data_IF_929140995796
#
_entry.id   IF_929140995796
#
_cell.length_a   1.000
_cell.length_b   1.000
_cell.length_c   1.000
_cell.angle_alpha   90.00
_cell.angle_beta   90.00
_cell.angle_gamma   90.00
#
_symmetry.space_group_name_H-M   'P 1'
#
loop_
_entity.id
_entity.type
_entity.pdbx_description
1 polymer ?
#
# COMPACT_ATOMS: atom_id res chain seq x y z
N UNK A 1 21.80 -22.32 9.36
CA UNK A 1 21.57 -22.29 10.88
C UNK A 1 21.08 -23.31 10.77
N UNK A 2 20.24 -23.86 10.76
CA UNK A 2 19.73 -25.38 10.91
C UNK A 2 20.52 -26.94 10.33
N UNK A 3 21.43 -26.76 9.46
CA UNK A 3 22.14 -27.40 8.66
C UNK A 3 23.32 -27.45 9.57
N UNK A 4 23.87 -26.35 9.51
CA UNK A 4 25.47 -26.07 10.14
C UNK A 4 25.46 -26.72 11.81
N UNK A 5 24.03 -26.67 12.34
CA UNK A 5 24.15 -27.03 13.97
C UNK A 5 23.49 -28.64 13.95
N UNK A 6 22.68 -28.83 13.17
CA UNK A 6 22.10 -30.43 13.40
C UNK A 6 22.69 -31.82 12.59
N UNK A 7 23.62 -31.27 10.97
CA UNK A 7 23.76 -31.96 10.72
C UNK A 7 23.48 -33.22 9.78
N UNK A 8 22.12 -32.94 9.60
CA UNK A 8 21.30 -33.85 9.14
C UNK A 8 20.54 -33.54 8.14
N UNK A 9 20.01 -33.61 6.76
CA UNK A 9 18.63 -33.25 6.35
C UNK A 9 17.93 -33.49 6.97
N UNK A 10 16.69 -32.90 6.92
CA UNK A 10 15.32 -33.60 7.35
C UNK A 10 14.74 -34.33 6.25
N UNK A 11 13.91 -34.54 7.02
CA UNK A 11 12.80 -35.71 6.08
C UNK A 11 11.99 -35.45 4.71
N UNK A 12 11.69 -35.68 3.90
CA UNK A 12 11.58 -35.17 2.31
C UNK A 12 10.27 -34.41 2.85
N UNK A 13 9.58 -35.00 3.57
CA UNK A 13 8.10 -34.97 4.78
C UNK A 13 8.31 -33.56 5.17
N UNK A 14 8.83 -33.51 6.56
CA UNK A 14 9.23 -32.19 6.79
C UNK A 14 9.80 -30.80 6.23
N UNK A 15 10.52 -30.94 4.98
CA UNK A 15 10.72 -30.40 3.82
C UNK A 15 10.02 -29.85 3.23
N UNK A 16 9.24 -30.78 2.63
CA UNK A 16 7.80 -30.25 1.92
C UNK A 16 6.97 -29.50 2.53
N UNK A 17 6.34 -30.02 3.95
CA UNK A 17 5.79 -28.92 4.99
C UNK A 17 6.03 -27.69 4.76
N UNK A 18 7.58 -27.59 5.45
CA UNK A 18 8.21 -26.18 5.49
C UNK A 18 8.10 -25.17 4.48
N UNK A 19 8.37 -25.88 3.27
CA UNK A 19 8.61 -24.53 1.88
C UNK A 19 7.45 -24.65 1.78
N UNK A 20 6.10 -25.59 1.83
CA UNK A 20 4.75 -25.13 1.60
C UNK A 20 4.12 -24.07 2.59
N UNK A 21 4.58 -24.32 4.03
CA UNK A 21 4.60 -23.13 5.05
C UNK A 21 4.93 -22.36 4.69
N UNK A 22 5.81 -22.10 4.27
CA UNK A 22 7.22 -20.96 3.58
C UNK A 22 6.53 -20.15 2.49
N UNK A 23 5.99 -20.96 1.52
CA UNK A 23 5.18 -20.68 0.45
C UNK A 23 3.87 -19.65 0.57
N UNK A 24 3.00 -20.43 1.69
CA UNK A 24 1.89 -19.26 1.65
C UNK A 24 2.09 -18.35 2.79
N UNK A 25 2.88 -18.46 3.72
CA UNK A 25 3.03 -17.55 5.24
C UNK A 25 4.46 -16.41 4.53
N UNK A 26 4.88 -16.53 3.42
CA UNK A 26 5.84 -15.36 3.34
C UNK A 26 5.44 -15.11 1.70
N UNK A 27 5.58 -16.25 0.93
CA UNK A 27 5.46 -15.88 -0.59
C UNK A 27 4.43 -15.35 -1.07
N UNK A 28 3.28 -15.99 -0.96
CA UNK A 28 2.02 -15.35 -0.90
C UNK A 28 1.68 -14.05 -0.50
N UNK A 29 1.99 -13.75 0.96
CA UNK A 29 1.75 -12.66 2.15
C UNK A 29 2.43 -11.64 1.31
N UNK A 30 3.99 -11.96 0.47
CA UNK A 30 4.19 -11.16 0.00
C UNK A 30 3.49 -10.31 -1.26
N UNK A 31 3.43 -11.21 -2.26
CA UNK A 31 2.59 -10.72 -3.13
C UNK A 31 1.38 -10.02 -3.26
N UNK A 32 0.52 -10.41 -2.06
CA UNK A 32 -0.45 -10.08 -1.83
C UNK A 32 -0.32 -8.29 -0.95
N UNK A 33 0.73 -8.25 -0.67
CA UNK A 33 0.94 -6.99 -0.44
C UNK A 33 1.39 -5.98 -1.16
N UNK A 34 2.07 -6.34 -2.16
CA UNK A 34 2.03 -5.97 -3.12
C UNK A 34 0.69 -5.71 -3.89
N UNK A 35 0.46 -6.30 -4.05
CA UNK A 35 -0.63 -6.11 -4.40
C UNK A 35 -2.07 -5.30 -3.69
N UNK A 36 -2.02 -5.02 -2.37
CA UNK A 36 -2.90 -4.13 -1.29
C UNK A 36 -1.89 -2.66 -1.63
N UNK A 37 -0.96 -2.73 -1.55
CA UNK A 37 -0.05 -1.32 -1.85
C UNK A 37 -0.16 -0.74 -2.82
N UNK A 38 -0.25 -1.31 -4.25
CA UNK A 38 -0.88 -1.09 -5.26
C UNK A 38 -2.31 -0.39 -5.47
N UNK A 39 -3.24 -0.86 -5.18
CA UNK A 39 -4.58 -0.96 -4.91
C UNK A 39 -5.17 0.22 -3.95
N UNK A 40 -4.55 0.46 -2.91
CA UNK A 40 -4.80 1.05 -1.59
C UNK A 40 -4.20 1.84 -1.14
N UNK A 41 -2.85 1.80 -1.83
CA UNK A 41 -1.58 2.61 -0.94
C UNK A 41 -1.20 2.29 0.36
N UNK A 42 0.51 2.60 0.11
CA UNK A 42 1.15 2.62 1.20
C UNK A 42 0.72 3.12 3.17
N UNK A 43 0.01 3.89 3.08
CA UNK A 43 -0.45 4.26 4.15
C UNK A 43 -2.02 3.49 4.82
N UNK A 44 -2.13 3.30 3.61
CA UNK A 44 -3.77 2.19 4.09
C UNK A 44 -3.18 1.36 4.20
N UNK A 45 -2.67 0.73 3.33
CA UNK A 45 -2.08 -0.85 3.55
C UNK A 45 -1.61 -1.17 4.77
N UNK A 46 -0.29 -0.40 4.98
CA UNK A 46 0.30 -0.15 6.16
C UNK A 46 -0.56 -0.31 7.67
N UNK A 47 -1.05 0.36 7.48
CA UNK A 47 -2.62 0.58 8.95
C UNK A 47 -3.71 -0.48 8.75
N UNK A 48 -3.40 -1.21 7.34
CA UNK A 48 -4.43 -2.73 7.66
C UNK A 48 -2.97 -4.03 8.13
N UNK A 49 -2.20 -3.66 7.71
CA UNK A 49 -1.06 -4.90 8.29
C UNK A 49 -0.60 -4.30 9.46
N UNK A 50 -1.00 -3.20 9.94
CA UNK A 50 -0.39 -3.17 11.59
C UNK A 50 -1.67 -3.97 12.31
N UNK A 51 -2.74 -4.24 12.06
CA UNK A 51 -3.97 -5.26 12.57
C UNK A 51 -3.54 -6.70 12.77
N UNK A 52 -2.09 -7.54 11.92
CA UNK A 52 -1.63 -8.59 12.22
C UNK A 52 -1.48 -9.35 13.24
N UNK A 53 -0.83 -8.68 13.98
CA UNK A 53 -0.54 -8.69 15.52
C UNK A 53 -1.91 -9.36 16.56
N UNK A 54 -2.86 -8.32 16.20
CA UNK A 54 -4.00 -9.12 16.73
C UNK A 54 -4.62 -10.04 16.20
N UNK A 55 -4.73 -10.23 15.21
CA UNK A 55 -5.16 -11.55 14.28
C UNK A 55 -3.88 -12.99 15.42
N UNK A 56 -2.92 -12.31 14.95
CA UNK A 56 -1.61 -13.45 15.61
C UNK A 56 -2.05 -14.23 16.92
N UNK A 57 -2.29 -12.74 17.66
CA UNK A 57 -2.67 -12.85 19.09
C UNK A 57 -3.75 -14.21 19.43
N UNK A 58 -4.53 -13.66 19.10
CA UNK A 58 -6.14 -14.21 18.73
C UNK A 58 -6.27 -15.64 18.05
N UNK A 59 -4.97 -15.72 17.32
CA UNK A 59 -5.03 -17.16 16.62
C UNK A 59 -4.10 -17.93 17.27
N UNK A 60 -3.21 -17.56 17.87
CA UNK A 60 -2.44 -18.13 19.12
C UNK A 60 -3.03 -18.30 20.29
N UNK A 61 -3.97 -17.82 21.10
CA UNK A 61 -4.79 -18.17 22.08
C UNK A 61 -5.58 -19.33 21.51
N UNK A 62 -6.39 -19.22 20.58
CA UNK A 62 -7.61 -20.17 20.36
C UNK A 62 -6.39 -21.67 19.88
N UNK A 63 -5.59 -21.36 19.58
CA UNK A 63 -4.59 -22.84 19.01
C UNK A 63 -3.89 -23.51 19.82
N UNK A 64 -3.15 -22.87 21.39
CA UNK A 64 -2.88 -23.15 22.02
C UNK A 64 -3.60 -23.51 23.49
N UNK A 65 -4.52 -22.98 23.34
CA UNK A 65 -5.57 -22.61 24.37
C UNK A 65 -4.76 -21.78 26.12
N UNK A 66 -3.86 -20.74 25.47
CA UNK A 66 -2.87 -19.99 26.36
C UNK A 66 -3.62 -18.55 27.00
N UNK A 67 -3.54 -18.24 27.79
CA UNK A 67 -4.28 -16.91 28.39
C UNK A 67 -3.41 -15.68 28.03
N UNK A 68 -3.78 -14.64 26.77
CA UNK A 68 -2.97 -13.74 26.74
C UNK A 68 -2.95 -12.68 28.32
N UNK A 69 -2.00 -12.57 28.66
CA UNK A 69 -1.09 -11.83 29.92
C UNK A 69 -1.70 -10.58 29.89
N UNK A 70 -1.43 -9.95 30.84
CA UNK A 70 -1.93 -8.16 31.10
C UNK A 70 -1.01 -7.52 30.45
N UNK A 71 0.27 -7.24 30.58
CA UNK A 71 1.24 -7.18 29.34
C UNK A 71 0.85 -6.99 27.92
N UNK A 72 0.74 -7.95 27.45
CA UNK A 72 0.14 -8.26 26.26
C UNK A 72 -0.89 -7.91 25.79
N UNK A 73 -1.79 -7.36 27.00
CA UNK A 73 -3.21 -6.51 26.51
C UNK A 73 -3.21 -5.66 26.56
N UNK A 74 -1.95 -4.93 27.72
CA UNK A 74 -1.72 -3.27 27.39
C UNK A 74 -0.72 -3.15 26.10
N UNK A 75 0.08 -4.15 25.44
CA UNK A 75 0.71 -3.73 24.30
C UNK A 75 -0.18 -3.51 23.25
N UNK A 76 -1.46 -4.49 23.11
CA UNK A 76 -2.25 -4.53 21.96
C UNK A 76 -2.91 -3.36 22.11
N UNK A 77 -3.85 -3.02 23.45
CA UNK A 77 -4.06 -1.30 23.95
C UNK A 77 -3.10 -0.07 23.19
N UNK A 78 -2.21 -0.44 23.66
CA UNK A 78 -0.83 1.18 22.77
C UNK A 78 -0.91 0.90 21.19
N UNK A 79 -0.98 -0.19 20.97
CA UNK A 79 -0.78 -0.52 19.37
C UNK A 79 -1.93 -0.54 18.61
N UNK A 80 -3.04 -0.82 18.83
CA UNK A 80 -4.21 -0.47 18.53
C UNK A 80 -4.73 1.34 18.79
N UNK A 81 -4.39 1.96 19.84
CA UNK A 81 -4.48 3.74 19.80
C UNK A 81 -3.29 3.83 19.00
N UNK A 82 -2.10 3.39 18.26
CA UNK A 82 -1.26 3.87 17.10
C UNK A 82 -1.92 3.98 15.72
N UNK A 83 -2.67 2.44 15.61
CA UNK A 83 -3.15 2.60 13.99
C UNK A 83 -4.37 3.26 14.01
N UNK A 84 -5.28 3.36 15.78
CA UNK A 84 -6.63 4.66 15.22
C UNK A 84 -5.76 5.73 14.69
N UNK A 85 -4.87 6.71 15.21
CA UNK A 85 -4.29 7.95 15.17
C UNK A 85 -3.57 7.58 13.81
N UNK A 86 -2.80 6.52 13.12
CA UNK A 86 -2.55 6.24 11.95
C UNK A 86 -3.34 6.67 10.76
N UNK A 87 -4.56 6.14 10.88
CA UNK A 87 -5.92 5.94 10.43
C UNK A 87 -6.50 7.30 10.03
N UNK A 88 -6.35 8.28 11.53
CA UNK A 88 -7.34 9.08 11.47
C UNK A 88 -6.35 10.60 10.83
N UNK A 89 -4.86 10.18 10.21
CA UNK A 89 -4.08 11.15 9.72
C UNK A 89 -4.75 11.50 8.31
N UNK A 90 -4.78 12.95 7.76
CA UNK A 90 -5.16 13.71 6.82
C UNK A 90 -3.86 14.59 6.51
N UNK A 91 -3.18 13.99 5.90
CA UNK A 91 -2.09 14.47 4.90
C UNK A 91 -2.64 15.23 3.51
N UNK A 92 -2.67 16.69 3.68
CA UNK A 92 -2.67 17.74 1.93
C UNK A 92 -1.66 18.29 2.44
N UNK A 93 -0.73 18.42 1.15
CA UNK A 93 0.39 19.31 0.96
C UNK A 93 0.13 20.18 0.06
N UNK A 94 0.22 21.33 -0.28
CA UNK A 94 0.23 21.83 -1.62
C UNK A 94 1.58 21.44 -2.75
N UNK A 95 1.33 21.38 -3.28
CA UNK A 95 2.43 21.18 -4.53
C UNK A 95 2.27 21.40 -6.16
N UNK A 96 3.28 22.12 -6.41
CA UNK A 96 3.24 22.60 -7.62
C UNK A 96 3.57 21.48 -8.88
N UNK A 97 2.78 21.40 -9.57
CA UNK A 97 3.53 20.54 -10.85
C UNK A 97 4.48 21.33 -11.83
N UNK A 98 5.31 20.50 -12.21
CA UNK A 98 5.94 21.31 -13.50
C UNK A 98 5.50 20.95 -14.78
N UNK A 99 5.47 22.04 -15.81
CA UNK A 99 5.37 21.97 -16.88
C UNK A 99 5.49 20.42 -17.85
N UNK A 100 4.31 19.80 -17.93
CA UNK A 100 4.44 18.44 -18.85
C UNK A 100 3.45 18.48 -20.14
N UNK A 101 4.36 18.13 -21.24
CA UNK A 101 3.80 17.51 -22.57
C UNK A 101 2.82 16.66 -22.11
N UNK A 102 1.90 15.97 -22.51
CA UNK A 102 1.29 14.33 -22.34
C UNK A 102 0.12 14.43 -23.62
N UNK A 103 -0.64 13.17 -23.20
CA UNK A 103 -1.68 12.74 -24.35
C UNK A 103 -2.51 11.52 -23.72
N UNK A 104 -3.68 11.90 -23.11
CA UNK A 104 -4.77 10.84 -22.53
C UNK A 104 -6.21 11.76 -22.86
N UNK A 105 -6.83 10.23 -22.86
CA UNK A 105 -8.51 10.95 -22.26
C UNK A 105 -8.42 12.00 -21.12
N UNK A 106 -9.19 13.17 -21.45
CA UNK A 106 -9.93 14.07 -20.47
C UNK A 106 -10.33 14.79 -20.57
N UNK A 107 -10.86 15.20 -19.61
CA UNK A 107 -12.17 16.00 -19.19
C UNK A 107 -11.97 17.28 -18.63
N UNK A 108 -12.44 18.75 -19.02
CA UNK A 108 -11.70 19.79 -18.57
C UNK A 108 -11.95 19.96 -16.87
N UNK A 109 -10.54 19.86 -16.71
CA UNK A 109 -11.03 20.11 -14.86
C UNK A 109 -9.96 20.91 -14.44
N UNK A 110 -9.53 21.03 -13.14
CA UNK A 110 -8.58 22.17 -12.75
C UNK A 110 -7.33 22.16 -13.28
N UNK A 111 -6.81 20.57 -13.56
CA UNK A 111 -5.62 19.97 -13.96
C UNK A 111 -5.38 20.15 -15.77
N UNK A 112 -6.87 20.10 -16.31
CA UNK A 112 -7.27 19.77 -17.84
C UNK A 112 -7.41 21.30 -18.47
N UNK A 113 -6.86 22.72 -18.08
CA UNK A 113 -7.18 23.51 -18.83
C UNK A 113 -6.51 24.17 -19.69
N UNK A 114 -6.82 23.52 -21.25
CA UNK A 114 -6.30 24.43 -22.45
C UNK A 114 -7.19 25.01 -23.76
N UNK A 115 -6.70 25.90 -24.14
CA UNK A 115 -7.61 25.72 -25.50
C UNK A 115 -7.50 24.47 -26.64
N UNK A 116 -8.41 24.29 -27.45
CA UNK A 116 -8.62 23.45 -28.35
C UNK A 116 -7.86 23.90 -29.91
N UNK A 117 -7.16 23.47 -30.20
CA UNK A 117 -6.99 23.51 -32.14
C UNK A 117 -8.13 23.17 -33.08
N UNK A 118 -7.90 23.80 -34.24
CA UNK A 118 -8.66 23.64 -35.12
C UNK A 118 -9.08 22.05 -35.50
N UNK A 119 -8.30 21.66 -34.96
CA UNK A 119 -7.96 19.91 -35.50
C UNK A 119 -8.27 19.10 -34.19
N UNK A 120 -8.38 19.65 -33.28
CA UNK A 120 -9.21 19.20 -31.71
C UNK A 120 -10.69 18.45 -31.78
N UNK A 121 -11.05 17.78 -31.73
CA UNK A 121 -12.23 16.65 -32.04
C UNK A 121 -13.09 17.76 -30.54
N UNK A 122 -14.55 18.03 -30.74
CA UNK A 122 -15.15 19.09 -29.96
C UNK A 122 -15.98 17.32 -29.35
N UNK A 123 -16.11 18.12 -27.40
CA UNK A 123 -16.76 17.42 -26.54
C UNK A 123 -16.14 16.65 -25.39
N UNK A 124 -17.11 15.84 -24.65
CA UNK A 124 -15.83 15.43 -23.79
C UNK A 124 -16.39 14.02 -23.21
N UNK A 125 -15.69 12.48 -22.75
CA UNK A 125 -14.17 12.97 -22.79
C UNK A 125 -13.58 13.10 -23.95
N UNK A 126 -12.26 13.82 -24.04
CA UNK A 126 -11.75 13.88 -25.53
C UNK A 126 -10.03 13.39 -25.18
N UNK A 127 -9.16 12.87 -26.33
CA UNK A 127 -8.19 12.84 -26.08
C UNK A 127 -6.85 13.30 -27.29
N UNK A 128 -5.81 14.12 -27.09
CA UNK A 128 -4.95 14.96 -28.18
C UNK A 128 -3.52 15.32 -27.03
N UNK A 129 -2.70 15.27 -27.69
CA UNK A 129 -1.37 15.86 -26.86
C UNK A 129 -1.93 17.51 -26.51
N UNK A 130 -1.52 17.86 -25.16
CA UNK A 130 -1.48 19.28 -24.61
C UNK A 130 -0.99 19.57 -23.64
N UNK A 131 -0.17 20.57 -23.25
CA UNK A 131 0.77 20.85 -22.50
C UNK A 131 0.16 21.55 -21.16
N UNK A 132 0.30 21.23 -20.20
CA UNK A 132 -0.06 21.70 -18.58
C UNK A 132 1.34 22.52 -18.30
N UNK A 133 0.28 23.45 -18.12
CA UNK A 133 1.42 25.05 -17.60
C UNK A 133 1.50 24.77 -16.01
N UNK A 134 2.62 25.35 -14.74
CA UNK A 134 2.69 24.90 -13.70
C UNK A 134 1.35 25.36 -13.47
N UNK A 135 0.97 24.63 -12.09
CA UNK A 135 -0.33 24.76 -11.34
C UNK A 135 0.09 23.84 -10.06
N UNK A 136 -0.19 24.82 -9.06
CA UNK A 136 -0.38 24.68 -7.32
C UNK A 136 -1.41 24.83 -6.68
N UNK A 137 -1.51 23.64 -5.96
CA UNK A 137 -2.61 23.13 -5.55
C UNK A 137 -2.37 22.23 -4.67
N UNK A 138 -3.93 21.99 -3.72
CA UNK A 138 -3.30 20.78 -2.48
C UNK A 138 -4.63 19.95 -2.55
N UNK A 139 -4.05 19.06 -2.91
CA UNK A 139 -5.05 17.75 -2.42
C UNK A 139 -4.71 16.77 -1.61
N UNK A 140 -5.20 15.92 -1.11
CA UNK A 140 -4.65 14.60 0.08
C UNK A 140 -4.07 13.71 -1.10
N UNK A 141 -2.49 13.20 -0.79
CA UNK A 141 -1.51 12.20 -1.63
C UNK A 141 -2.74 11.01 -1.31
N UNK A 142 -2.99 10.72 -3.03
CA UNK A 142 -2.89 9.48 -3.29
C UNK A 142 -2.31 8.76 -3.66
N UNK A 143 -2.04 7.66 -3.80
CA UNK A 143 -0.78 6.40 -4.31
C UNK A 143 -1.27 6.47 -5.50
N UNK A 144 -0.43 7.68 -6.46
CA UNK A 144 -0.72 7.66 -7.48
C UNK A 144 0.77 7.40 -8.64
N UNK A 145 1.34 6.40 -9.49
CA UNK A 145 1.98 6.42 -10.39
C UNK A 145 2.48 7.52 -11.07
N UNK A 146 1.81 8.65 -10.62
CA UNK A 146 1.75 10.09 -11.84
C UNK A 146 2.73 11.12 -11.27
N UNK A 147 2.37 10.94 -9.79
CA UNK A 147 2.92 11.84 -8.60
C UNK A 147 4.54 11.12 -8.49
N UNK A 148 5.43 11.55 -9.02
CA UNK A 148 7.09 10.79 -9.09
C UNK A 148 7.66 12.57 -8.25
N UNK A 149 7.54 13.04 -7.41
CA UNK A 149 8.84 13.90 -6.69
C UNK A 149 10.08 13.49 -6.77
N UNK A 150 10.63 14.63 -7.21
CA UNK A 150 11.96 14.72 -7.36
C UNK A 150 12.65 14.71 -6.03
N UNK A 151 13.07 13.75 -5.04
CA UNK A 151 13.81 14.33 -3.79
C UNK A 151 15.00 14.91 -4.10
#
# INVERSE_FOLDING_TARGET
LGLAVAGRLPSPRIAAAALALGSVSYGASVVLDAYALRLVGAAREAAYFATAPFIGALAATLLTGERLGWSVGLAMAVMAAGVALLLRERHGHGHTHDPLDHAHAHVHDEHHRHEHGPDDLPGEPHAHAHHHSPLTHEHPHTPDAHHRHRH
#
